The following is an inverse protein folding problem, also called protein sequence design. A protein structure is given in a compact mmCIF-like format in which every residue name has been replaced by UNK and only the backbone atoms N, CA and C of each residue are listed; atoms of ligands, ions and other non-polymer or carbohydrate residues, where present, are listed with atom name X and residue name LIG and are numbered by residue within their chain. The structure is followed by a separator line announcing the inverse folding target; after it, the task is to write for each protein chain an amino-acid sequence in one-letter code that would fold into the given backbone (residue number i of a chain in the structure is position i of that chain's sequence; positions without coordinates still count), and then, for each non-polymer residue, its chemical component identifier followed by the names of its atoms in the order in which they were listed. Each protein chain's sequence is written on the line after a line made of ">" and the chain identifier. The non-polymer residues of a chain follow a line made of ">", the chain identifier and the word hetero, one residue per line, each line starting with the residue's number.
data_IF_715901332194
#
_entry.id   IF_715901332194
#
_cell.length_a   1.000
_cell.length_b   1.000
_cell.length_c   1.000
_cell.angle_alpha   90.00
_cell.angle_beta   90.00
_cell.angle_gamma   90.00
#
_symmetry.space_group_name_H-M   'P 1'
#
loop_
_entity.id
_entity.type
_entity.pdbx_description
1 polymer ?
#
# COMPACT_ATOMS: atom_id res chain seq x y z
N UNK A 1 -6.95 -21.50 -6.22
CA UNK A 1 -6.36 -19.92 -6.23
C UNK A 1 -6.95 -19.03 -5.65
N UNK A 2 -6.73 -18.64 -4.55
CA UNK A 2 -7.65 -17.34 -3.83
C UNK A 2 -6.36 -15.97 -3.63
N UNK A 3 -7.54 -14.71 -4.63
CA UNK A 3 -6.87 -13.62 -4.27
C UNK A 3 -7.54 -12.65 -3.24
N UNK A 4 -6.75 -12.23 -2.04
CA UNK A 4 -7.25 -11.28 -0.98
C UNK A 4 -5.99 -9.72 -1.25
N UNK A 5 -6.94 -8.89 -1.48
CA UNK A 5 -6.85 -7.44 -1.19
C UNK A 5 -6.94 -6.19 -0.23
N UNK A 6 -6.23 -5.49 0.75
CA UNK A 6 -6.07 -5.02 1.53
C UNK A 6 -4.50 -4.28 1.88
N UNK A 7 -5.47 -3.16 2.88
CA UNK A 7 -3.58 -2.63 2.43
C UNK A 7 -2.90 -3.16 4.16
N UNK A 8 -3.21 -4.30 4.75
CA UNK A 8 -2.99 -4.57 6.38
C UNK A 8 -2.77 -6.53 5.99
N UNK A 9 -2.97 -6.72 4.93
CA UNK A 9 -2.66 -8.10 4.65
C UNK A 9 -1.18 -8.86 5.55
N UNK A 10 -0.44 -8.35 5.14
CA UNK A 10 1.06 -8.28 5.08
C UNK A 10 1.55 -8.43 6.65
N UNK A 11 0.42 -7.61 7.62
CA UNK A 11 0.62 -8.00 9.05
C UNK A 11 2.22 -9.30 9.19
N UNK A 12 2.66 -8.57 10.53
CA UNK A 12 3.83 -9.83 10.70
C UNK A 12 3.24 -11.48 10.87
N UNK A 13 2.13 -11.20 11.78
CA UNK A 13 1.33 -12.46 12.29
C UNK A 13 0.78 -13.38 10.68
N UNK A 14 0.44 -12.79 10.24
CA UNK A 14 -0.31 -13.27 8.61
C UNK A 14 0.92 -13.66 7.37
N UNK A 15 1.80 -13.04 7.51
CA UNK A 15 3.02 -13.52 6.41
C UNK A 15 3.08 -14.77 6.10
N UNK A 16 3.22 -15.02 6.94
CA UNK A 16 3.46 -17.06 6.81
C UNK A 16 1.82 -17.74 6.37
N UNK A 17 1.15 -16.93 6.33
CA UNK A 17 -0.19 -18.08 5.45
C UNK A 17 -0.41 -17.39 4.23
N UNK A 18 0.27 -16.26 3.40
CA UNK A 18 0.52 -16.65 1.86
C UNK A 18 1.10 -17.30 1.46
N UNK A 19 0.92 -18.06 0.22
CA UNK A 19 1.82 -18.70 -0.57
C UNK A 19 2.25 -17.30 -1.56
N UNK A 20 2.18 -16.62 -2.20
CA UNK A 20 2.56 -15.68 -2.87
C UNK A 20 2.37 -14.09 -2.43
N UNK A 21 3.16 -13.20 -2.00
CA UNK A 21 2.42 -11.42 -1.69
C UNK A 21 3.04 -10.75 -3.18
N UNK A 22 2.54 -9.44 -3.04
CA UNK A 22 2.62 -8.65 -3.94
C UNK A 22 2.05 -7.22 -3.38
N UNK A 23 3.06 -6.91 -3.40
CA UNK A 23 3.08 -5.22 -2.88
C UNK A 23 2.82 -3.83 -4.18
N UNK A 24 1.88 -3.23 -3.99
CA UNK A 24 1.57 -1.99 -4.89
C UNK A 24 1.73 -0.90 -4.57
N UNK A 25 3.05 -0.37 -5.09
CA UNK A 25 3.94 0.59 -4.50
C UNK A 25 3.28 2.03 -4.79
N UNK A 26 2.64 2.93 -3.99
CA UNK A 26 2.75 3.91 -4.60
C UNK A 26 2.75 5.49 -3.48
N UNK A 27 3.18 6.46 -3.94
CA UNK A 27 3.42 7.57 -2.60
C UNK A 27 2.57 7.96 -2.09
N UNK A 28 2.10 8.31 -0.72
CA UNK A 28 0.94 9.69 -0.28
C UNK A 28 0.48 10.29 -0.90
N UNK A 29 1.32 11.10 -1.53
CA UNK A 29 0.86 12.37 -2.89
C UNK A 29 -0.33 11.64 -3.47
N UNK A 30 0.08 10.43 -4.19
CA UNK A 30 -0.92 9.86 -5.20
C UNK A 30 -1.92 8.90 -5.10
N UNK A 31 -1.82 8.34 -3.58
CA UNK A 31 -2.91 7.71 -3.21
C UNK A 31 -3.67 8.82 -2.35
N UNK A 32 -3.59 10.09 -2.11
CA UNK A 32 -4.40 11.00 -1.52
C UNK A 32 -5.28 11.65 -2.50
N UNK A 33 -4.59 12.16 -3.52
CA UNK A 33 -5.27 12.86 -5.09
C UNK A 33 -6.04 11.80 -5.62
N UNK A 34 -5.63 10.60 -5.90
CA UNK A 34 -6.87 9.19 -6.27
C UNK A 34 -7.97 8.80 -5.24
N UNK A 35 -7.75 9.18 -4.05
CA UNK A 35 -8.84 9.66 -2.75
C UNK A 35 -9.62 10.69 -2.96
N UNK A 36 -9.03 11.29 -2.97
CA UNK A 36 -9.97 13.23 -3.37
C UNK A 36 -10.77 12.61 -4.47
N UNK A 37 -10.07 12.37 -5.71
CA UNK A 37 -10.77 12.41 -7.47
C UNK A 37 -11.85 11.15 -7.00
N UNK A 38 -11.83 10.01 -6.26
CA UNK A 38 -12.32 8.96 -6.32
C UNK A 38 -13.69 9.47 -5.26
N UNK A 39 -13.91 10.03 -4.36
CA UNK A 39 -14.86 10.84 -3.33
C UNK A 39 -15.30 12.16 -3.58
N UNK A 40 -14.96 12.51 -4.63
CA UNK A 40 -15.08 14.01 -4.90
C UNK A 40 -16.72 14.60 -4.72
N UNK A 41 -17.46 13.61 -4.72
CA UNK A 41 -19.10 13.18 -4.78
C UNK A 41 -19.39 13.63 -2.96
N UNK A 42 -18.54 13.08 -2.55
CA UNK A 42 -19.06 12.73 -0.48
C UNK A 42 -18.22 13.67 0.24
N UNK A 43 -19.31 14.21 0.52
CA UNK A 43 -18.32 15.18 1.88
C UNK A 43 -17.76 16.38 1.27
N UNK A 44 -17.13 16.53 2.89
CA UNK A 44 -16.24 18.10 2.25
C UNK A 44 -14.78 17.53 2.42
N UNK A 45 -14.29 17.78 0.92
CA UNK A 45 -12.76 17.36 0.62
C UNK A 45 -11.72 17.73 1.42
N UNK A 46 -11.76 18.73 2.25
CA UNK A 46 -10.61 19.20 3.53
C UNK A 46 -10.70 18.32 4.45
N UNK A 47 -12.40 18.34 5.07
CA UNK A 47 -12.47 17.08 5.97
C UNK A 47 -11.57 15.56 5.55
N UNK A 48 -11.83 15.14 4.41
CA UNK A 48 -11.33 14.57 3.71
C UNK A 48 -9.57 13.75 3.50
N UNK A 49 -9.40 14.98 3.41
CA UNK A 49 -7.99 15.55 3.27
C UNK A 49 -7.31 14.91 4.51
N UNK A 50 -7.94 16.00 5.23
CA UNK A 50 -7.68 15.72 6.78
C UNK A 50 -7.55 14.09 7.39
N UNK A 51 -8.72 13.84 7.13
CA UNK A 51 -8.69 12.21 7.77
C UNK A 51 -7.89 11.41 6.91
N UNK A 52 -7.43 11.51 5.84
CA UNK A 52 -5.72 10.83 4.94
C UNK A 52 -4.92 10.97 6.00
N UNK A 53 -4.74 12.31 6.05
CA UNK A 53 -3.44 12.90 6.43
C UNK A 53 -3.41 12.16 8.18
N UNK A 54 -4.18 12.49 9.04
CA UNK A 54 -3.93 12.66 10.33
C UNK A 54 -4.50 10.88 10.75
N UNK A 55 -5.12 10.48 10.20
CA UNK A 55 -5.51 8.92 10.35
C UNK A 55 -4.52 7.59 8.98
N UNK A 56 -5.16 7.72 8.30
CA UNK A 56 -5.18 6.78 7.46
C UNK A 56 -3.52 6.25 6.99
N UNK A 57 -2.49 7.72 6.88
CA UNK A 57 -1.44 7.72 6.15
C UNK A 57 -0.10 7.82 7.66
N UNK A 58 -1.03 7.88 8.94
CA UNK A 58 -0.26 7.37 10.61
C UNK A 58 -0.35 6.49 10.53
N UNK A 59 -1.82 5.37 10.16
CA UNK A 59 -2.21 3.92 10.67
C UNK A 59 -0.97 3.38 9.46
N UNK A 60 -0.88 3.55 7.98
CA UNK A 60 -0.31 3.23 7.17
C UNK A 60 1.49 3.14 7.48
N UNK A 61 2.07 4.35 7.90
CA UNK A 61 3.40 4.59 8.55
C UNK A 61 3.29 3.37 9.57
N UNK A 62 2.64 3.35 10.80
CA UNK A 62 2.43 2.35 12.15
C UNK A 62 3.03 1.35 11.20
N UNK A 63 1.87 0.42 10.30
CA UNK A 63 1.88 -0.71 9.91
C UNK A 63 3.55 -0.71 9.55
N UNK A 64 4.07 -0.20 8.19
CA UNK A 64 5.45 -0.22 7.36
C UNK A 64 6.10 -0.22 8.58
N UNK A 65 6.45 0.45 9.82
CA UNK A 65 7.48 0.37 11.19
C UNK A 65 7.26 -0.89 11.84
N UNK A 66 6.17 -1.65 11.93
CA UNK A 66 5.79 -2.33 12.68
C UNK A 66 5.93 -3.72 12.10
N UNK A 67 5.55 -3.99 11.00
CA UNK A 67 5.17 -5.31 10.19
C UNK A 67 6.17 -5.25 9.12
N UNK A 68 6.79 -4.80 8.60
CA UNK A 68 7.71 -4.91 7.62
C UNK A 68 7.29 -5.63 6.33
N UNK A 69 6.10 -5.21 5.70
CA UNK A 69 5.64 -5.88 4.76
C UNK A 69 6.13 -5.98 3.78
N UNK A 70 7.04 -5.34 3.33
CA UNK A 70 7.63 -5.47 2.42
C UNK A 70 8.61 -6.56 1.92
N UNK A 71 9.80 -6.56 3.18
CA UNK A 71 10.87 -7.77 3.21
C UNK A 71 9.67 -8.88 2.99
N UNK A 72 8.45 -9.40 3.12
CA UNK A 72 7.49 -10.49 2.58
C UNK A 72 7.35 -10.87 1.47
N UNK A 73 7.27 -9.76 1.15
CA UNK A 73 6.97 -9.47 -0.68
C UNK A 73 7.63 -10.30 -1.32
N UNK A 74 7.39 -11.05 -2.72
CA UNK A 74 7.56 -11.77 -4.01
C UNK A 74 7.61 -10.67 -4.99
N UNK A 75 6.43 -9.53 -5.26
CA UNK A 75 6.43 -8.83 -6.18
C UNK A 75 6.32 -7.63 -5.82
N UNK A 76 6.57 -6.59 -6.17
CA UNK A 76 6.51 -4.88 -6.44
C UNK A 76 6.14 -4.48 -7.59
N UNK A 77 5.13 -4.00 -7.26
CA UNK A 77 4.50 -3.33 -8.58
C UNK A 77 4.56 -1.70 -8.66
N UNK A 78 5.08 -1.14 -9.57
CA UNK A 78 5.32 0.47 -9.03
C UNK A 78 4.04 0.93 -10.06
N UNK A 79 3.19 1.29 -9.01
CA UNK A 79 1.98 1.79 -9.07
C UNK A 79 1.70 3.61 -9.36
N UNK A 80 3.11 4.09 -9.35
CA UNK A 80 2.60 5.38 -9.23
C UNK A 80 3.86 6.37 -10.01
N UNK A 81 3.60 6.98 -11.58
CA UNK A 81 4.55 7.70 -11.96
C UNK A 81 5.40 8.88 -11.41
N UNK A 82 5.74 9.12 -9.66
CA UNK A 82 6.18 9.93 -8.68
C UNK A 82 7.39 9.05 -8.36
N UNK A 83 7.57 7.82 -8.05
CA UNK A 83 8.25 6.94 -7.82
C UNK A 83 9.44 6.63 -8.89
N UNK A 84 11.01 6.55 -8.05
CA UNK A 84 12.13 6.67 -9.41
C UNK A 84 12.15 5.16 -10.08
N UNK A 85 12.78 5.47 -11.30
CA UNK A 85 12.40 4.75 -12.30
C UNK A 85 13.22 3.55 -12.05
N UNK A 86 14.10 3.13 -11.05
CA UNK A 86 15.06 2.27 -10.63
C UNK A 86 14.63 0.88 -10.04
N UNK A 87 13.33 1.37 -8.87
CA UNK A 87 12.60 0.50 -8.50
C UNK A 87 12.67 -1.00 -9.42
N UNK A 88 13.28 -2.22 -9.50
CA UNK A 88 13.53 -2.98 -10.39
C UNK A 88 12.29 -4.07 -9.39
N UNK A 89 11.62 -4.58 -10.30
CA UNK A 89 10.85 -5.80 -10.39
C UNK A 89 11.75 -6.72 -9.46
N UNK A 90 11.80 -7.01 -8.13
CA UNK A 90 11.92 -8.24 -7.76
C UNK A 90 10.72 -9.37 -7.70
N UNK A 91 11.18 -10.08 -8.30
CA UNK A 91 10.56 -11.21 -8.39
C UNK A 91 11.23 -12.03 -7.97
N UNK A 92 11.08 -12.59 -6.23
CA UNK A 92 11.64 -13.44 -5.77
C UNK A 92 11.18 -14.92 -5.81
N UNK A 93 11.94 -15.70 -6.46
CA UNK A 93 11.31 -16.84 -6.84
C UNK A 93 10.66 -17.85 -6.20
N UNK A 94 9.12 -18.45 -6.46
CA UNK A 94 8.59 -18.66 -5.23
C UNK A 94 9.27 -20.03 -4.94
N UNK A 95 9.44 -20.49 -3.95
CA UNK A 95 10.00 -21.88 -3.55
C UNK A 95 9.65 -22.74 -3.40
#
# INVERSE_FOLDING_TARGET
>A
MVLVDGLYLLKRAYQALFDFAVWVDSTEATALERALARNARLGDPAALERTYREVYFVAHRLHLDLDDPQSATQLTIRNDPRLPADLKRVVAGVR
#
